data_IF_541484965634
#
_entry.id   IF_541484965634
#
_cell.length_a   1.000
_cell.length_b   1.000
_cell.length_c   1.000
_cell.angle_alpha   90.00
_cell.angle_beta   90.00
_cell.angle_gamma   90.00
#
_symmetry.space_group_name_H-M   'P 1'
#
loop_
_entity.id
_entity.type
_entity.pdbx_description
1 polymer ?
#
# COMPACT_ATOMS: atom_id res chain seq x y z
N UNK A 1 -13.14 6.69 5.18
CA UNK A 1 -12.19 7.79 5.62
C UNK A 1 -12.35 8.50 4.09
N UNK A 2 -12.34 10.09 4.23
CA UNK A 2 -12.25 10.44 2.62
C UNK A 2 -10.83 11.42 2.29
N UNK A 3 -10.02 11.57 3.58
CA UNK A 3 -8.51 12.22 3.55
C UNK A 3 -7.85 11.87 4.70
N UNK A 4 -6.49 11.69 4.01
CA UNK A 4 -5.14 12.08 5.08
C UNK A 4 -4.12 13.23 4.95
N UNK A 5 -4.37 14.12 6.09
CA UNK A 5 -3.36 14.71 6.14
C UNK A 5 -2.26 14.82 6.86
N UNK A 6 -1.35 14.90 6.53
CA UNK A 6 0.12 15.23 7.08
C UNK A 6 0.46 16.92 7.24
N UNK A 7 0.45 17.30 8.40
CA UNK A 7 0.19 18.75 9.23
C UNK A 7 1.63 18.68 10.00
N UNK A 8 3.08 19.15 9.20
CA UNK A 8 4.36 19.94 9.95
C UNK A 8 4.56 18.51 10.30
N UNK A 9 4.88 17.35 9.60
CA UNK A 9 5.20 15.94 10.27
C UNK A 9 6.61 15.93 10.20
N UNK A 10 7.37 15.58 11.43
CA UNK A 10 8.88 15.29 11.27
C UNK A 10 8.95 14.31 11.88
N UNK A 11 9.44 13.31 11.25
CA UNK A 11 9.98 11.80 12.11
C UNK A 11 11.36 12.33 12.75
N UNK A 12 11.34 11.55 13.65
CA UNK A 12 12.84 11.58 14.83
C UNK A 12 13.68 11.67 13.94
N UNK A 13 13.84 10.62 13.25
CA UNK A 13 15.08 10.40 12.42
C UNK A 13 15.68 11.22 11.64
N UNK A 14 14.49 12.07 11.85
CA UNK A 14 15.18 13.51 10.55
C UNK A 14 14.34 15.07 11.17
N UNK A 15 14.25 14.62 12.71
CA UNK A 15 14.28 15.87 13.11
C UNK A 15 15.65 17.06 13.31
N UNK A 16 17.17 16.51 13.15
CA UNK A 16 17.60 17.44 13.29
C UNK A 16 18.70 17.81 11.76
N UNK A 17 17.90 17.40 10.76
CA UNK A 17 17.85 17.51 8.93
C UNK A 17 17.19 19.14 8.79
N UNK A 18 18.29 20.00 8.65
CA UNK A 18 18.10 20.97 7.98
C UNK A 18 17.80 21.31 6.61
N UNK A 19 18.22 20.85 6.03
CA UNK A 19 18.46 20.34 4.48
C UNK A 19 17.54 19.34 3.75
N UNK A 20 16.71 18.96 4.59
CA UNK A 20 15.76 18.02 4.04
C UNK A 20 14.16 19.01 3.10
N UNK A 21 14.38 18.90 1.61
CA UNK A 21 13.39 19.24 0.91
C UNK A 21 12.49 18.25 0.46
N UNK A 22 11.57 18.45 1.23
CA UNK A 22 10.11 17.52 1.47
C UNK A 22 8.98 18.20 1.03
N UNK A 23 7.87 17.82 0.27
CA UNK A 23 6.90 18.49 0.29
C UNK A 23 5.81 17.42 1.15
N UNK A 24 6.42 16.34 1.59
CA UNK A 24 5.42 15.84 3.22
C UNK A 24 6.28 16.45 4.57
N UNK A 25 7.00 16.23 4.94
CA UNK A 25 7.76 16.42 5.88
C UNK A 25 8.05 18.07 5.70
N UNK A 26 7.53 18.66 7.22
CA UNK A 26 7.83 19.52 7.55
C UNK A 26 6.80 20.79 6.77
N UNK A 27 5.71 20.34 6.32
CA UNK A 27 4.60 20.74 5.50
C UNK A 27 3.40 20.28 5.44
N UNK A 28 2.38 20.76 4.68
CA UNK A 28 1.22 20.37 4.71
C UNK A 28 1.17 19.27 3.35
N UNK A 29 0.85 17.76 3.26
CA UNK A 29 0.48 17.08 2.50
C UNK A 29 -1.06 16.29 2.47
N UNK A 30 -1.84 16.39 1.58
CA UNK A 30 -3.05 15.62 1.79
C UNK A 30 -3.18 14.53 0.78
N UNK A 31 -4.07 13.74 1.14
CA UNK A 31 -4.45 12.67 0.09
C UNK A 31 -5.87 12.44 0.27
N UNK A 32 -6.46 12.69 -0.83
CA UNK A 32 -8.08 12.40 -1.23
C UNK A 32 -8.39 11.30 -1.72
N UNK A 33 -9.12 10.27 -1.21
CA UNK A 33 -9.49 9.30 -1.69
C UNK A 33 -10.50 9.65 -2.64
N UNK A 34 -10.12 8.78 -3.74
CA UNK A 34 -10.39 8.46 -5.54
C UNK A 34 -9.40 9.50 -6.46
N UNK A 35 -8.22 9.35 -5.47
CA UNK A 35 -7.04 10.30 -6.40
C UNK A 35 -6.00 9.21 -6.11
N UNK A 36 -4.99 9.74 -7.00
CA UNK A 36 -3.91 8.57 -7.44
C UNK A 36 -2.73 9.78 -7.18
N UNK A 37 -1.54 9.25 -5.97
CA UNK A 37 -0.36 10.26 -5.65
C UNK A 37 0.70 9.07 -6.22
N UNK A 38 1.35 9.72 -6.20
CA UNK A 38 3.27 9.13 -6.37
C UNK A 38 3.97 9.81 -5.08
N UNK A 39 4.39 8.87 -4.46
CA UNK A 39 5.49 9.31 -3.67
C UNK A 39 6.80 8.76 -3.83
N UNK A 40 7.55 10.17 -4.44
CA UNK A 40 9.04 9.84 -4.89
C UNK A 40 10.05 10.24 -3.99
N UNK A 41 10.84 9.26 -3.17
CA UNK A 41 12.14 9.80 -2.44
C UNK A 41 13.33 8.69 -3.27
N UNK A 42 14.65 8.95 -3.26
CA UNK A 42 15.85 8.44 -2.90
C UNK A 42 15.59 7.53 -1.72
N UNK A 43 16.59 6.52 -1.77
CA UNK A 43 16.82 5.65 -0.62
C UNK A 43 17.10 5.97 0.89
N UNK A 44 16.69 6.03 2.04
CA UNK A 44 16.56 6.63 3.10
C UNK A 44 16.00 7.76 3.10
N UNK A 45 15.33 8.30 2.52
CA UNK A 45 14.44 9.56 2.66
C UNK A 45 13.01 8.93 3.20
N UNK A 46 12.49 8.09 3.82
CA UNK A 46 11.93 7.86 4.68
C UNK A 46 10.58 7.45 3.96
N UNK A 47 10.40 6.65 2.89
CA UNK A 47 9.44 6.17 2.40
C UNK A 47 9.11 4.68 3.33
N UNK A 48 9.33 4.23 3.48
CA UNK A 48 8.69 3.24 4.72
C UNK A 48 8.16 3.37 6.34
N UNK A 49 9.21 4.57 6.23
CA UNK A 49 8.64 5.35 7.28
C UNK A 49 7.09 6.14 7.50
N UNK A 50 7.16 6.48 5.98
CA UNK A 50 5.89 7.45 5.60
C UNK A 50 4.10 5.89 6.00
N UNK A 51 4.94 5.06 5.20
CA UNK A 51 4.46 4.09 4.67
C UNK A 51 3.75 3.67 6.62
N UNK A 52 4.99 3.40 7.50
CA UNK A 52 4.58 2.60 8.66
C UNK A 52 3.56 3.49 9.12
N UNK A 53 3.76 4.98 9.37
CA UNK A 53 2.53 5.98 9.71
C UNK A 53 0.67 6.10 9.12
N UNK A 54 0.89 5.61 8.43
CA UNK A 54 -0.77 5.17 7.58
C UNK A 54 -1.03 4.05 8.09
N UNK A 55 -0.17 2.98 8.30
CA UNK A 55 -0.84 1.89 9.20
C UNK A 55 -0.89 1.80 10.57
N UNK A 56 -0.14 2.94 11.48
CA UNK A 56 -0.05 3.09 12.80
C UNK A 56 1.15 2.08 13.71
N UNK A 57 2.28 1.64 12.49
CA UNK A 57 3.24 0.44 13.19
C UNK A 57 3.86 1.65 13.56
N UNK A 58 4.61 2.98 12.86
CA UNK A 58 5.26 4.03 13.94
C UNK A 58 4.56 5.18 14.51
N UNK A 59 4.93 5.73 15.35
CA UNK A 59 4.31 7.01 16.21
C UNK A 59 5.17 7.84 16.59
N UNK A 60 6.70 7.82 15.97
CA UNK A 60 8.14 8.38 16.35
C UNK A 60 7.84 9.56 15.64
N UNK A 61 7.41 10.26 15.67
CA UNK A 61 7.06 11.84 15.19
C UNK A 61 6.59 13.18 15.80
N UNK A 62 7.34 14.07 15.38
CA UNK A 62 6.24 15.70 15.82
C UNK A 62 5.22 16.01 14.50
N UNK A 63 4.74 17.13 15.10
CA UNK A 63 3.32 17.51 14.64
C UNK A 63 2.05 16.56 14.30
N UNK A 64 1.44 16.27 13.30
CA UNK A 64 0.20 15.80 13.83
C UNK A 64 -0.45 15.35 11.97
N UNK A 65 -0.88 13.57 11.87
CA UNK A 65 -1.71 13.26 10.88
C UNK A 65 -3.16 13.20 11.18
N UNK A 66 -3.78 12.83 10.70
CA UNK A 66 -5.64 13.14 10.44
C UNK A 66 -5.64 12.51 9.69
N UNK A 67 -6.67 11.56 9.63
CA UNK A 67 -7.73 10.72 9.39
C UNK A 67 -8.91 11.00 9.07
N UNK A 68 -9.49 12.18 8.06
CA UNK A 68 -10.46 13.08 8.48
C UNK A 68 -10.24 13.79 9.03
N UNK A 69 -10.80 14.02 10.51
CA UNK A 69 -10.61 15.35 11.56
C UNK A 69 -9.96 14.63 12.73
N UNK A 70 -10.11 13.63 12.57
CA UNK A 70 -9.39 12.58 13.86
C UNK A 70 -7.79 12.75 13.93
N UNK A 71 -7.50 13.02 14.80
CA UNK A 71 -5.79 13.04 15.17
C UNK A 71 -5.46 11.28 15.20
N UNK A 72 -4.24 11.01 14.65
CA UNK A 72 -3.83 9.62 14.50
C UNK A 72 -3.23 9.57 15.89
N UNK A 73 -2.31 10.33 16.50
CA UNK A 73 -1.82 10.03 17.83
C UNK A 73 -2.68 10.05 19.08
N UNK A 74 -4.14 9.86 18.49
CA UNK A 74 -5.07 9.09 19.52
C UNK A 74 -5.74 8.10 19.70
N UNK A 75 -5.35 7.44 18.10
CA UNK A 75 -6.10 6.10 18.31
C UNK A 75 -5.05 5.30 19.12
N UNK A 76 -5.94 4.25 19.83
CA UNK A 76 -6.04 3.01 20.62
C UNK A 76 -5.72 1.57 19.50
N UNK A 77 -4.87 0.80 20.13
CA UNK A 77 -5.08 -0.60 18.79
C UNK A 77 -6.22 -0.51 18.16
N UNK A 78 -7.69 -0.54 18.87
CA UNK A 78 -9.14 -1.04 18.20
C UNK A 78 -8.98 -0.29 16.80
N UNK A 79 -8.49 1.16 17.08
CA UNK A 79 -8.56 2.24 16.16
C UNK A 79 -8.20 1.73 15.09
N UNK A 80 -6.79 1.46 15.44
CA UNK A 80 -5.60 0.83 14.20
C UNK A 80 -6.07 -0.45 13.35
N UNK A 81 -6.58 -1.24 14.21
CA UNK A 81 -7.23 -2.12 13.78
C UNK A 81 -8.05 -2.36 12.91
N UNK A 82 -8.76 -0.85 13.33
CA UNK A 82 -10.23 -0.99 12.24
C UNK A 82 -8.98 -0.47 10.73
N UNK A 83 -8.45 0.72 10.95
CA UNK A 83 -7.68 1.16 9.86
C UNK A 83 -7.33 0.58 8.82
N UNK A 84 -6.44 -1.07 9.68
CA UNK A 84 -5.83 -1.74 9.16
C UNK A 84 -6.84 -2.51 7.50
N UNK A 85 -7.81 -2.99 8.75
CA UNK A 85 -9.14 -3.95 8.40
C UNK A 85 -9.65 -3.70 7.19
N UNK A 86 -10.26 -2.22 7.26
CA UNK A 86 -11.70 -1.79 6.05
C UNK A 86 -11.05 -0.11 5.57
N UNK A 87 -10.22 0.41 6.03
CA UNK A 87 -9.67 1.56 5.37
C UNK A 87 -8.53 1.98 4.92
N UNK A 88 -7.24 1.13 5.09
CA UNK A 88 -5.96 1.27 4.78
C UNK A 88 -5.48 0.00 3.86
N UNK A 89 -5.06 -0.30 2.80
CA UNK A 89 -4.95 -1.92 2.13
C UNK A 89 -3.10 -1.56 2.05
N UNK A 90 -2.69 -2.32 2.58
CA UNK A 90 -1.23 -2.26 2.00
C UNK A 90 -0.21 -3.44 1.40
N UNK A 91 0.27 -3.22 0.41
CA UNK A 91 1.39 -3.96 -0.69
C UNK A 91 3.05 -3.47 0.40
N UNK A 92 3.26 -4.21 1.37
CA UNK A 92 4.88 -4.29 1.55
C UNK A 92 5.68 -4.23 0.60
N UNK A 93 6.66 -3.71 0.89
CA UNK A 93 7.74 -3.78 -0.17
C UNK A 93 8.48 -5.30 -0.23
N UNK A 94 8.55 -5.66 1.25
CA UNK A 94 9.37 -7.21 1.94
C UNK A 94 7.71 -8.05 1.63
N UNK A 95 7.08 -7.97 0.66
CA UNK A 95 5.51 -8.78 0.29
C UNK A 95 5.39 -9.38 1.79
N UNK A 96 5.54 -10.00 3.36
CA UNK A 96 5.49 -10.39 4.43
C UNK A 96 4.22 -11.17 4.25
N UNK A 97 4.57 -12.28 2.80
CA UNK A 97 4.02 -13.53 2.78
C UNK A 97 4.98 -14.57 3.95
N UNK A 98 3.55 -15.57 3.98
CA UNK A 98 4.14 -17.09 4.58
C UNK A 98 4.60 -17.80 4.06
N UNK A 99 5.65 -18.47 4.11
CA UNK A 99 6.62 -19.07 2.54
C UNK A 99 5.70 -20.38 2.92
N UNK A 100 5.53 -20.75 4.20
CA UNK A 100 4.77 -22.45 4.18
C UNK A 100 3.31 -22.57 3.78
N UNK A 101 2.64 -21.46 3.35
CA UNK A 101 1.44 -21.47 3.21
C UNK A 101 1.35 -21.27 1.68
N UNK A 102 0.37 -21.81 0.64
CA UNK A 102 0.02 -21.67 -0.95
C UNK A 102 -0.11 -20.29 -0.93
N UNK A 103 0.33 -20.19 -2.52
CA UNK A 103 -0.52 -18.83 -2.96
C UNK A 103 -1.83 -18.33 -2.49
N UNK A 104 -2.79 -19.53 -2.91
CA UNK A 104 -4.35 -19.33 -1.99
C UNK A 104 -4.79 -19.19 -0.99
N UNK A 105 -4.26 -19.69 0.12
CA UNK A 105 -4.01 -19.59 1.30
C UNK A 105 -3.29 -18.13 2.05
N UNK A 106 -2.78 -17.70 0.96
CA UNK A 106 -1.90 -16.42 1.76
C UNK A 106 -2.50 -15.23 1.32
N UNK A 107 -3.81 -15.46 0.29
CA UNK A 107 -4.61 -14.56 0.00
C UNK A 107 -6.01 -14.79 0.69
N UNK A 108 -6.29 -15.75 0.85
CA UNK A 108 -7.66 -16.44 1.83
C UNK A 108 -7.47 -16.11 3.57
N UNK A 109 -6.51 -16.48 4.17
CA UNK A 109 -6.16 -15.81 5.10
C UNK A 109 -6.55 -14.31 5.39
N UNK A 110 -6.43 -13.47 4.75
CA UNK A 110 -6.44 -12.37 4.72
C UNK A 110 -7.85 -11.62 4.45
N UNK A 111 -8.20 -12.60 3.61
CA UNK A 111 -10.38 -12.37 2.55
C UNK A 111 -11.00 -13.00 3.79
N UNK A 112 -10.43 -13.68 4.45
CA UNK A 112 -11.27 -14.32 6.02
C UNK A 112 -11.75 -13.65 6.93
N UNK A 113 -11.01 -12.36 7.08
CA UNK A 113 -11.18 -11.15 7.61
C UNK A 113 -12.27 -10.31 7.89
N UNK A 114 -12.83 -10.57 6.08
CA UNK A 114 -13.65 -9.47 6.18
C UNK A 114 -14.55 -10.40 5.64
N UNK A 115 -14.37 -11.21 4.32
CA UNK A 115 -15.01 -11.59 3.10
C UNK A 115 -15.31 -11.07 1.99
N UNK A 116 -14.69 -10.32 1.96
CA UNK A 116 -14.59 -9.20 0.99
C UNK A 116 -15.01 -9.64 -0.36
N UNK A 117 -13.79 -10.72 -0.83
CA UNK A 117 -14.02 -10.96 -2.43
C UNK A 117 -14.38 -12.40 -2.63
N UNK A 118 -15.11 -12.60 -3.28
CA UNK A 118 -15.48 -13.96 -3.70
C UNK A 118 -14.71 -14.63 -4.34
N UNK A 119 -14.51 -16.27 -4.13
CA UNK A 119 -13.62 -17.16 -4.97
C UNK A 119 -12.81 -17.07 -6.17
N UNK A 120 -14.52 -16.54 -7.34
CA UNK A 120 -14.38 -16.38 -8.75
C UNK A 120 -13.60 -15.07 -8.67
N UNK A 121 -13.56 -14.09 -8.26
CA UNK A 121 -13.28 -12.88 -8.30
C UNK A 121 -11.86 -12.81 -7.78
N UNK A 122 -11.49 -13.74 -6.76
CA UNK A 122 -10.17 -14.50 -6.47
C UNK A 122 -8.70 -15.12 -7.71
N UNK A 123 -10.29 -16.35 -8.33
CA UNK A 123 -9.56 -16.78 -9.19
C UNK A 123 -8.93 -15.80 -10.71
N UNK A 124 -9.92 -15.21 -11.04
CA UNK A 124 -9.72 -14.10 -11.84
C UNK A 124 -8.69 -13.41 -11.72
N UNK A 125 -8.44 -12.89 -10.98
CA UNK A 125 -6.83 -12.10 -10.58
C UNK A 125 -5.74 -13.37 -10.50
N UNK A 126 -5.66 -14.71 -10.28
CA UNK A 126 -4.65 -15.76 -10.16
C UNK A 126 -4.85 -15.86 -12.23
N UNK A 127 -5.54 -15.68 -12.98
CA UNK A 127 -5.38 -15.83 -13.95
C UNK A 127 -4.81 -14.55 -14.98
N UNK A 128 -5.35 -13.81 -14.52
CA UNK A 128 -5.09 -12.22 -15.18
C UNK A 128 -3.72 -11.72 -14.79
N UNK A 129 -2.93 -12.31 -13.89
CA UNK A 129 -1.94 -11.99 -13.08
C UNK A 129 -1.09 -13.33 -13.95
N UNK A 130 -1.11 -14.21 -14.71
CA UNK A 130 -0.16 -15.57 -15.18
C UNK A 130 -0.23 -16.37 -14.22
N UNK A 131 -0.48 -16.49 -12.91
CA UNK A 131 -0.15 -17.42 -12.10
C UNK A 131 -1.23 -18.21 -11.46
N UNK A 132 -2.40 -18.71 -12.37
CA UNK A 132 -3.17 -19.78 -12.24
C UNK A 132 -2.73 -21.15 -11.89
N UNK A 133 -1.78 -21.54 -12.46
CA UNK A 133 -0.84 -23.11 -12.19
C UNK A 133 -0.30 -22.69 -11.09
N UNK A 134 -0.07 -21.70 -10.36
CA UNK A 134 0.54 -21.42 -8.95
C UNK A 134 -0.15 -21.23 -7.63
N UNK A 135 -1.43 -21.35 -8.25
CA UNK A 135 -2.26 -21.51 -6.89
C UNK A 135 -2.00 -22.87 -5.92
N UNK A 136 -1.68 -23.34 -6.01
CA UNK A 136 -1.44 -24.77 -4.94
C UNK A 136 0.19 -24.83 -4.40
N UNK A 137 0.75 -24.10 -5.37
CA UNK A 137 2.06 -23.82 -5.10
C UNK A 137 2.51 -23.26 -3.50
N UNK A 138 3.56 -23.66 -2.71
CA UNK A 138 3.84 -23.12 -1.36
C UNK A 138 4.64 -21.89 -2.40
N UNK A 139 4.33 -20.99 -1.64
CA UNK A 139 5.21 -19.43 -1.69
C UNK A 139 6.35 -19.23 -1.75
N UNK A 140 7.24 -20.35 -0.49
CA UNK A 140 8.55 -20.44 -0.65
C UNK A 140 9.27 -21.13 -1.69
N UNK A 141 8.70 -21.40 -3.01
CA UNK A 141 8.80 -22.31 -4.03
C UNK A 141 8.47 -21.19 -5.03
N UNK A 142 8.25 -20.29 -5.26
CA UNK A 142 7.63 -19.18 -5.78
C UNK A 142 8.18 -17.99 -6.37
N UNK A 143 9.26 -17.58 -7.62
CA UNK A 143 9.70 -16.77 -7.67
C UNK A 143 9.36 -15.15 -6.99
N UNK A 144 10.30 -14.70 -6.92
CA UNK A 144 9.63 -13.09 -6.33
C UNK A 144 9.23 -12.65 -7.18
N UNK A 145 9.08 -12.59 -8.45
CA UNK A 145 7.94 -11.94 -9.29
C UNK A 145 6.48 -12.84 -8.98
N UNK A 146 6.21 -13.85 -9.12
CA UNK A 146 4.98 -14.21 -8.64
C UNK A 146 4.65 -13.88 -7.31
N UNK A 147 5.28 -14.20 -6.40
CA UNK A 147 5.20 -13.94 -4.78
C UNK A 147 4.86 -12.77 -4.90
N UNK A 148 5.10 -11.36 -5.33
CA UNK A 148 5.14 -9.72 -5.98
C UNK A 148 3.62 -10.18 -6.20
N UNK A 149 3.28 -10.71 -7.23
CA UNK A 149 1.34 -11.13 -7.44
C UNK A 149 0.64 -11.37 -6.54
N UNK A 150 1.02 -12.74 -5.67
CA UNK A 150 0.31 -13.14 -4.86
C UNK A 150 0.15 -11.85 -3.65
N UNK A 151 1.54 -11.09 -3.33
CA UNK A 151 0.94 -10.28 -1.89
C UNK A 151 0.04 -9.22 -2.40
N UNK A 152 0.19 -8.38 -4.16
CA UNK A 152 -1.03 -7.76 -4.40
C UNK A 152 -2.28 -8.76 -4.27
N UNK A 153 -2.55 -8.92 -4.60
CA UNK A 153 -3.98 -9.87 -4.24
C UNK A 153 -4.32 -9.76 -3.06
N UNK A 154 -3.55 -10.15 -2.08
CA UNK A 154 -3.53 -10.32 -0.46
C UNK A 154 -4.10 -8.76 -0.42
N UNK A 155 -3.30 -8.09 -0.92
CA UNK A 155 -3.09 -6.29 -0.27
C UNK A 155 -4.70 -6.16 -0.99
N UNK A 156 -5.75 -6.60 -2.02
CA UNK A 156 -6.70 -6.63 -2.71
C UNK A 156 -8.26 -6.82 -2.35
N UNK A 157 -7.93 -8.21 -1.28
CA UNK A 157 -9.14 -8.79 -0.73
C UNK A 157 -9.76 -7.99 0.51
N UNK A 158 -9.46 -7.20 0.50
CA UNK A 158 -10.17 -6.43 1.71
C UNK A 158 -10.79 -5.04 1.16
N UNK A 159 -11.63 -4.27 2.16
CA UNK A 159 -12.11 -3.03 1.51
C UNK A 159 -11.46 -2.19 2.44
N UNK A 160 -11.07 -1.13 1.41
CA UNK A 160 -10.33 -0.07 2.19
C UNK A 160 -10.46 1.52 1.41
N UNK A 161 -10.14 2.56 1.81
CA UNK A 161 -10.11 3.67 1.65
C UNK A 161 -9.31 4.24 0.19
N UNK A 162 -8.26 3.86 1.41
CA UNK A 162 -6.45 3.95 0.80
C UNK A 162 -6.33 2.36 0.45
N UNK A 163 -5.03 2.66 -0.98
CA UNK A 163 -4.40 1.05 -0.89
C UNK A 163 -2.99 1.75 -1.08
N UNK A 164 -1.66 1.41 -0.52
CA UNK A 164 -0.81 1.64 -0.35
C UNK A 164 0.23 0.78 -0.98
N UNK A 165 0.93 1.07 -2.15
CA UNK A 165 1.97 0.43 -2.74
C UNK A 165 3.23 1.09 -2.50
N UNK A 166 4.15 0.08 -1.69
CA UNK A 166 5.25 0.42 -1.54
C UNK A 166 6.24 0.04 -2.42
N UNK A 167 7.06 0.68 -3.47
CA UNK A 167 7.97 -0.15 -4.05
C UNK A 167 7.07 -1.22 -5.31
N UNK A 168 5.79 -1.09 -5.97
CA UNK A 168 5.31 -2.58 -6.47
C UNK A 168 5.60 -3.33 -7.26
N UNK A 169 7.00 -2.32 -8.19
CA UNK A 169 7.17 -3.40 -9.36
C UNK A 169 8.64 -3.68 -9.30
N UNK A 170 9.25 -3.29 -8.52
CA UNK A 170 10.62 -3.05 -8.06
C UNK A 170 11.40 -5.05 -9.00
N UNK A 171 10.34 -5.31 -9.30
CA UNK A 171 11.59 -7.16 -9.60
C UNK A 171 10.44 -7.75 -10.98
N UNK A 172 9.31 -7.26 -11.80
CA UNK A 172 9.01 -7.22 -12.83
C UNK A 172 8.98 -6.20 -13.65
N UNK A 173 8.88 -7.42 -14.79
CA UNK A 173 9.15 -6.73 -16.28
C UNK A 173 7.63 -6.21 -16.57
N UNK A 174 7.72 -4.91 -17.54
CA UNK A 174 6.81 -4.25 -17.84
C UNK A 174 5.00 -4.72 -18.04
N UNK A 175 4.83 -5.98 -18.87
CA UNK A 175 4.08 -6.37 -19.17
C UNK A 175 3.13 -6.87 -18.26
N UNK A 176 4.22 -7.33 -17.15
CA UNK A 176 3.55 -7.73 -15.63
C UNK A 176 2.78 -6.69 -14.50
N UNK A 177 3.72 -5.26 -14.78
CA UNK A 177 3.26 -3.85 -13.90
C UNK A 177 2.28 -3.23 -14.78
N UNK A 178 2.40 -3.54 -15.89
CA UNK A 178 1.05 -3.20 -16.38
C UNK A 178 -0.24 -3.63 -16.29
N UNK A 179 -0.73 -5.36 -16.28
CA UNK A 179 -1.58 -5.47 -15.43
C UNK A 179 -1.81 -5.27 -14.17
N UNK A 180 -0.67 -5.83 -13.30
CA UNK A 180 -1.11 -5.24 -12.16
C UNK A 180 -1.74 -3.72 -11.42
N UNK A 181 -1.23 -2.47 -12.37
CA UNK A 181 -1.42 -1.62 -12.52
C UNK A 181 -3.29 -1.64 -13.20
N UNK A 182 -3.46 -1.77 -14.14
CA UNK A 182 -5.05 -1.86 -14.48
C UNK A 182 -6.01 -2.77 -13.24
N UNK A 183 -5.44 -3.90 -12.54
CA UNK A 183 -6.01 -4.96 -11.74
C UNK A 183 -6.34 -3.55 -10.55
N UNK A 184 -5.32 -2.62 -9.82
CA UNK A 184 -4.95 -2.00 -8.73
C UNK A 184 -6.31 -0.65 -9.21
N UNK A 185 -6.25 0.00 -10.89
CA UNK A 185 -7.54 1.13 -10.95
C UNK A 185 -8.33 0.54 -11.12
N UNK A 186 -8.86 -0.80 -11.95
CA UNK A 186 -10.30 -1.39 -11.54
C UNK A 186 -10.82 -1.64 -10.34
N UNK A 187 -9.98 -2.20 -8.82
CA UNK A 187 -10.34 -2.27 -7.68
C UNK A 187 -10.56 -1.16 -7.06
N UNK A 188 -9.41 -0.16 -7.37
CA UNK A 188 -9.70 1.01 -6.61
C UNK A 188 -10.82 2.03 -7.06
N UNK A 189 -11.01 1.79 -8.19
CA UNK A 189 -12.17 2.64 -8.88
C UNK A 189 -13.48 2.03 -8.55
N UNK A 190 -13.67 0.61 -7.96
CA UNK A 190 -14.97 0.21 -7.45
C UNK A 190 -15.34 0.56 -6.04
N UNK A 191 -14.24 0.85 -5.38
CA UNK A 191 -14.31 1.26 -3.72
C UNK A 191 -14.29 3.03 -3.75
N UNK A 192 -13.99 3.49 -5.00
CA UNK A 192 -13.94 4.82 -4.85
C UNK A 192 -12.62 5.55 -4.14
N UNK A 193 -11.55 4.25 -4.08
CA UNK A 193 -10.69 4.32 -3.15
C UNK A 193 -9.38 5.27 -3.76
N UNK A 194 -8.51 5.72 -2.55
CA UNK A 194 -7.39 6.70 -3.18
C UNK A 194 -6.55 5.56 -3.32
N UNK A 195 -5.23 5.84 -4.46
CA UNK A 195 -3.95 4.97 -4.80
C UNK A 195 -2.64 5.79 -3.95
N UNK A 196 -1.85 5.40 -3.14
CA UNK A 196 -0.58 6.13 -2.53
C UNK A 196 0.56 5.16 -3.17
N UNK A 197 1.08 5.34 -4.19
CA UNK A 197 2.38 4.89 -4.87
C UNK A 197 3.75 5.32 -4.31
N UNK A 198 4.43 4.39 -3.45
CA UNK A 198 6.19 4.62 -3.20
C UNK A 198 6.60 4.22 -4.40
N UNK A 199 7.89 5.27 -4.73
CA UNK A 199 9.10 5.03 -5.42
C UNK A 199 10.52 5.08 -5.50
N UNK A 200 11.57 4.91 -5.91
CA UNK A 200 12.32 5.43 -5.85
C UNK A 200 13.13 5.35 -7.58
N UNK A 201 11.94 5.75 -8.16
CA UNK A 201 12.01 6.05 -9.61
C UNK A 201 11.72 5.25 -10.78
N UNK A 202 11.63 4.01 -10.95
CA UNK A 202 10.88 3.12 -11.68
C UNK A 202 9.46 2.97 -10.47
N UNK A 203 8.30 2.86 -11.38
CA UNK A 203 6.76 2.85 -10.95
C UNK A 203 5.98 2.55 -12.21
N UNK A 204 4.89 2.09 -11.76
CA UNK A 204 3.46 2.03 -12.86
C UNK A 204 3.24 3.54 -13.15
N UNK A 205 3.37 3.63 -14.50
CA UNK A 205 2.53 4.69 -14.71
C UNK A 205 1.20 4.63 -15.06
N UNK A 206 0.36 4.83 -13.79
CA UNK A 206 -1.07 5.20 -13.91
C UNK A 206 -1.84 6.41 -13.56
N UNK A 207 -1.31 7.41 -14.53
CA UNK A 207 -1.61 9.28 -14.65
C UNK A 207 -1.86 9.90 -12.83
N UNK A 208 -1.17 9.65 -12.35
CA UNK A 208 -0.95 10.43 -10.90
C UNK A 208 -1.44 11.89 -11.22
N UNK A 209 -2.30 11.67 -10.19
CA UNK A 209 -3.23 13.72 -10.10
C UNK A 209 -2.39 14.26 -9.30
N UNK A 210 -1.18 13.44 -8.50
CA UNK A 210 -0.42 14.53 -7.55
C UNK A 210 0.96 13.42 -7.43
N UNK A 211 2.23 14.22 -8.18
CA UNK A 211 3.28 13.60 -7.21
C UNK A 211 4.02 14.19 -6.50
N UNK A 212 4.05 13.64 -4.96
CA UNK A 212 4.99 14.17 -3.83
C UNK A 212 6.40 13.89 -3.57
N UNK A 213 7.60 14.82 -3.37
CA UNK A 213 9.33 14.07 -3.27
C UNK A 213 8.96 14.34 -1.52
N UNK A 214 9.68 13.54 -1.14
CA UNK A 214 10.24 13.46 0.53
C UNK A 214 11.55 13.72 0.41
#
# INVERSE_FOLDING_TARGET
>A
MEKIVFNNVVPHVFANRNDMKSEIWKTEATFEKGKLYLVEAASGMGKSTFCSYLIGYRHDYTGNIFFDSAVSAKYREKDWTEVRRSHVSHLFQELRLFPELTAWENVEIKNKLTGFADAEKIDSWFERLGIADKKQALIGEMSFGQQQRVALMRALVQPYDFILLDEPISHLDDENARIMGEIVLEEAGRQNAGVIMTSIGKHIDLNFDKTYRL
#
